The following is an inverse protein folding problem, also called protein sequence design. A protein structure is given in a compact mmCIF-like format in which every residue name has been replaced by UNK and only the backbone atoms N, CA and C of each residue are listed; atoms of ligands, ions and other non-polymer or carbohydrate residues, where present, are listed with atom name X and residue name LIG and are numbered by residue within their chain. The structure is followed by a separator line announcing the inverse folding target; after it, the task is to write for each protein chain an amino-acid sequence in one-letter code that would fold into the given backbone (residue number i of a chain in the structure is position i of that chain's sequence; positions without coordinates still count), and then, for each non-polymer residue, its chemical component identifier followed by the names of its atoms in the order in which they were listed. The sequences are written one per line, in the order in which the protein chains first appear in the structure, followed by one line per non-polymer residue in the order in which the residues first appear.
data_IF_002930694739
#
_entry.id   IF_002930694739
#
_cell.length_a   1.000
_cell.length_b   1.000
_cell.length_c   1.000
_cell.angle_alpha   90.00
_cell.angle_beta   90.00
_cell.angle_gamma   90.00
#
_symmetry.space_group_name_H-M   'P 1'
#
loop_
_entity.id
_entity.type
_entity.pdbx_description
1 polymer ?
#
# COMPACT_ATOMS: atom_id res chain seq x y z
N UNK A 1 2.22 4.16 6.98
CA UNK A 1 1.27 2.86 8.36
C UNK A 1 2.47 2.11 7.87
N UNK A 2 3.14 1.72 9.38
CA UNK A 2 3.64 0.52 9.15
C UNK A 2 3.62 -0.41 9.41
N UNK A 3 2.31 -0.83 9.67
CA UNK A 3 1.49 -2.39 9.72
C UNK A 3 -0.11 -1.74 10.01
N UNK A 4 -0.87 -1.93 8.64
CA UNK A 4 -2.41 -1.78 8.54
C UNK A 4 -2.96 -3.03 9.44
N UNK A 5 -2.84 -4.23 9.13
CA UNK A 5 -3.68 -5.36 10.47
C UNK A 5 -2.79 -5.79 11.61
N UNK A 6 -2.96 -4.72 12.55
CA UNK A 6 -2.25 -5.00 13.47
C UNK A 6 -2.76 -6.27 14.82
N UNK A 7 -3.67 -6.95 14.59
CA UNK A 7 -4.78 -7.51 15.03
C UNK A 7 -4.12 -9.51 14.69
N UNK A 8 -4.28 -8.68 13.28
CA UNK A 8 -4.08 -10.01 12.35
C UNK A 8 -2.49 -10.29 12.81
N UNK A 9 -1.51 -9.26 12.70
CA UNK A 9 0.17 -9.05 12.58
C UNK A 9 0.19 -10.55 13.92
N UNK A 10 -0.10 -9.64 15.46
CA UNK A 10 -0.22 -10.54 16.39
C UNK A 10 -0.66 -12.02 16.27
N UNK A 11 -1.87 -12.48 15.64
CA UNK A 11 -2.52 -13.81 15.83
C UNK A 11 -1.21 -14.16 14.27
N UNK A 12 -0.75 -13.85 13.45
CA UNK A 12 0.53 -14.97 13.41
C UNK A 12 1.72 -15.38 13.82
N UNK A 13 1.94 -14.59 15.09
CA UNK A 13 3.08 -14.95 15.49
C UNK A 13 3.08 -15.60 16.95
N UNK A 14 1.74 -16.10 17.53
CA UNK A 14 0.99 -16.87 18.84
C UNK A 14 1.19 -18.68 18.19
N UNK A 15 1.95 -18.97 16.90
CA UNK A 15 2.42 -20.43 16.84
C UNK A 15 2.64 -20.53 15.33
N UNK A 16 3.86 -21.49 15.48
CA UNK A 16 4.21 -21.65 14.00
C UNK A 16 3.88 -22.55 13.27
N UNK A 17 2.50 -22.49 13.44
CA UNK A 17 1.69 -23.74 13.00
C UNK A 17 0.73 -22.84 11.43
N UNK A 18 1.08 -23.57 10.56
CA UNK A 18 0.69 -22.92 9.18
C UNK A 18 -0.91 -22.24 9.08
N UNK A 19 -1.91 -22.72 9.58
CA UNK A 19 -3.13 -22.41 9.97
C UNK A 19 -3.44 -21.03 11.06
N UNK A 20 -2.36 -20.54 11.34
CA UNK A 20 -2.24 -19.54 12.45
C UNK A 20 -0.78 -18.56 11.88
N UNK A 21 -0.02 -18.81 11.34
CA UNK A 21 1.11 -18.19 10.86
C UNK A 21 1.02 -17.69 9.27
N UNK A 22 0.22 -18.00 8.98
CA UNK A 22 -0.31 -17.68 7.29
C UNK A 22 -1.39 -17.04 7.39
N UNK A 23 -2.06 -16.88 8.59
CA UNK A 23 -3.21 -16.32 8.56
C UNK A 23 -3.37 -14.36 7.78
N UNK A 24 -4.37 -14.09 6.97
CA UNK A 24 -3.98 -12.86 6.11
C UNK A 24 -5.06 -11.54 6.77
N UNK A 25 -6.00 -12.55 6.63
CA UNK A 25 -7.55 -11.43 7.43
C UNK A 25 -7.21 -10.52 8.51
N UNK A 26 -7.96 -9.61 9.12
CA UNK A 26 -8.06 -9.28 10.09
C UNK A 26 -8.72 -10.07 11.12
N UNK A 27 -8.69 -9.65 12.38
CA UNK A 27 -9.50 -10.24 13.24
C UNK A 27 -10.79 -10.16 14.00
N UNK A 28 -11.61 -9.69 12.83
CA UNK A 28 -13.02 -9.01 13.54
C UNK A 28 -13.86 -10.14 13.98
N UNK A 29 -15.12 -10.02 14.48
CA UNK A 29 -15.92 -11.30 15.16
C UNK A 29 -16.34 -12.31 14.22
N UNK A 30 -16.49 -13.08 14.85
CA UNK A 30 -16.81 -14.80 14.02
C UNK A 30 -18.15 -14.40 13.49
N UNK A 31 -18.19 -14.89 12.42
CA UNK A 31 -19.48 -14.67 11.21
C UNK A 31 -19.76 -16.54 11.15
N UNK A 32 -20.83 -16.92 11.45
CA UNK A 32 -20.74 -18.47 11.46
C UNK A 32 -22.12 -18.42 10.02
N UNK A 33 -21.94 -19.43 9.15
CA UNK A 33 -22.80 -19.55 8.10
C UNK A 33 -23.10 -21.13 8.24
N UNK A 34 -24.51 -21.56 8.24
CA UNK A 34 -25.17 -22.84 7.79
C UNK A 34 -24.09 -24.03 6.17
N UNK A 35 -23.42 -24.88 6.75
CA UNK A 35 -22.75 -25.85 5.54
C UNK A 35 -23.39 -26.05 4.38
N UNK A 36 -23.23 -26.49 3.57
CA UNK A 36 -24.17 -27.33 2.43
C UNK A 36 -23.74 -28.68 2.76
N UNK A 37 -22.84 -29.33 3.71
CA UNK A 37 -22.83 -30.45 4.29
C UNK A 37 -23.78 -30.69 5.33
N UNK A 38 -24.28 -29.70 6.16
CA UNK A 38 -25.01 -29.27 7.40
C UNK A 38 -24.25 -29.53 8.55
N UNK A 39 -24.11 -29.13 9.75
CA UNK A 39 -23.25 -27.90 10.61
C UNK A 39 -23.75 -26.86 10.28
N UNK A 40 -22.98 -26.12 11.64
CA UNK A 40 -22.93 -24.41 11.45
C UNK A 40 -21.21 -24.56 11.58
N UNK A 41 -20.29 -23.28 10.15
CA UNK A 41 -19.47 -23.02 10.23
C UNK A 41 -18.69 -21.43 10.35
N UNK A 42 -18.13 -21.68 11.85
CA UNK A 42 -17.87 -20.02 11.99
C UNK A 42 -16.40 -19.75 12.09
N UNK A 43 -16.47 -18.85 11.57
CA UNK A 43 -15.00 -17.71 10.78
C UNK A 43 -15.17 -16.47 11.19
N UNK A 44 -13.84 -16.30 11.44
CA UNK A 44 -13.05 -14.65 11.89
C UNK A 44 -12.58 -13.69 10.65
N UNK A 45 -12.59 -12.69 10.79
CA UNK A 45 -12.02 -12.24 9.77
C UNK A 45 -12.51 -11.53 8.31
N UNK A 46 -11.56 -10.93 8.08
CA UNK A 46 -12.25 -10.05 6.29
C UNK A 46 -11.11 -10.22 5.78
N UNK A 47 -10.74 -9.75 4.68
CA UNK A 47 -9.34 -9.43 3.91
C UNK A 47 -9.14 -8.05 3.32
N UNK A 48 -8.74 -7.22 4.38
CA UNK A 48 -8.63 -5.56 4.36
C UNK A 48 -8.61 -5.42 2.48
N UNK A 49 -8.09 -5.52 1.98
CA UNK A 49 -7.41 -5.44 0.29
C UNK A 49 -8.83 -6.36 -0.35
N UNK A 50 -10.35 -6.41 0.17
CA UNK A 50 -11.05 -6.52 -0.03
C UNK A 50 -12.24 -5.55 -0.10
N UNK A 51 -12.35 -4.67 1.26
CA UNK A 51 -13.24 -4.13 2.04
C UNK A 51 -13.42 -2.57 1.65
N UNK A 52 -12.25 -2.29 0.21
CA UNK A 52 -12.83 -1.13 0.23
C UNK A 52 -13.95 -0.50 -0.73
N UNK A 53 -14.20 0.87 -0.97
CA UNK A 53 -15.57 1.10 -1.59
C UNK A 53 -14.72 1.54 -2.92
N UNK A 54 -14.80 0.07 -3.69
CA UNK A 54 -14.56 0.09 -5.21
C UNK A 54 -14.72 -0.57 -6.24
N UNK A 55 -15.83 -0.93 -6.76
CA UNK A 55 -16.46 -2.38 -7.23
C UNK A 55 -16.49 -3.18 -6.83
N UNK A 56 -16.97 -2.82 -5.33
CA UNK A 56 -16.80 -3.95 -4.14
C UNK A 56 -17.81 -5.07 -4.35
N UNK A 57 -17.52 -6.31 -4.31
CA UNK A 57 -17.76 -7.81 -4.09
C UNK A 57 -18.25 -7.89 -5.84
N UNK A 58 -18.16 -7.12 -6.85
CA UNK A 58 -18.43 -7.18 -8.26
C UNK A 58 -17.28 -9.07 -8.85
N UNK A 59 -15.89 -8.52 -8.25
CA UNK A 59 -15.30 -9.41 -9.18
C UNK A 59 -13.68 -10.03 -7.84
N UNK A 60 -13.45 -11.28 -8.23
CA UNK A 60 -11.93 -11.88 -7.17
C UNK A 60 -12.47 -11.78 -5.11
N UNK A 61 -12.83 -11.30 -4.67
CA UNK A 61 -13.68 -11.24 -3.95
C UNK A 61 -14.88 -12.25 -3.52
N UNK A 62 -15.25 -12.78 -2.34
CA UNK A 62 -16.01 -13.90 -1.59
C UNK A 62 -17.10 -13.09 -0.33
N UNK A 63 -18.49 -14.18 -0.73
CA UNK A 63 -19.41 -13.87 0.39
C UNK A 63 -19.45 -14.54 1.45
N UNK A 64 -18.10 -16.10 1.15
CA UNK A 64 -18.02 -16.91 2.07
C UNK A 64 -17.31 -16.48 3.15
N UNK A 65 -17.98 -16.26 4.78
CA UNK A 65 -16.74 -15.79 6.00
C UNK A 65 -15.75 -16.39 6.19
N UNK A 66 -15.42 -18.02 5.96
CA UNK A 66 -14.51 -18.61 5.68
C UNK A 66 -13.39 -18.68 4.38
N UNK A 67 -13.91 -17.46 3.74
CA UNK A 67 -12.94 -17.05 2.57
C UNK A 67 -11.91 -16.58 2.71
N UNK A 68 -10.49 -17.15 1.96
CA UNK A 68 -9.23 -16.26 2.66
C UNK A 68 -9.83 -14.75 1.86
N UNK A 69 -10.37 -14.56 0.85
CA UNK A 69 -10.97 -13.30 0.06
C UNK A 69 -12.51 -12.91 0.53
N UNK A 70 -12.54 -13.02 1.49
CA UNK A 70 -14.12 -12.28 2.28
C UNK A 70 -14.32 -11.05 2.52
N UNK A 71 -14.93 -10.48 1.81
CA UNK A 71 -14.84 -8.86 1.65
C UNK A 71 -15.49 -8.19 2.73
N UNK A 72 -16.28 -8.92 3.73
CA UNK A 72 -16.73 -8.11 4.69
C UNK A 72 -18.16 -8.06 4.66
N UNK A 73 -19.36 -7.36 5.19
CA UNK A 73 -21.09 -7.36 5.09
C UNK A 73 -20.79 -6.01 4.05
N UNK A 74 -20.10 -5.30 3.82
CA UNK A 74 -20.60 -3.67 3.42
C UNK A 74 -19.25 -2.90 3.37
N UNK A 75 -18.80 -2.19 2.41
CA UNK A 75 -17.73 -1.39 2.06
C UNK A 75 -17.39 -0.82 3.47
N UNK A 76 -15.86 -0.69 3.58
CA UNK A 76 -15.32 -0.56 4.96
C UNK A 76 -15.92 -0.45 6.03
N UNK A 77 -16.65 -1.82 6.14
CA UNK A 77 -17.25 -2.56 7.04
C UNK A 77 -16.17 -2.92 8.40
N UNK A 78 -14.29 -3.02 8.26
CA UNK A 78 -13.35 -3.06 8.94
C UNK A 78 -12.59 -1.73 9.65
N UNK A 79 -12.45 -1.53 10.76
CA UNK A 79 -11.71 -0.61 11.37
C UNK A 79 -10.41 -0.15 10.82
N UNK A 80 -10.04 -0.94 10.44
CA UNK A 80 -8.81 -0.69 9.57
C UNK A 80 -8.69 -0.14 8.47
N UNK A 81 -9.41 -0.56 7.36
CA UNK A 81 -10.31 -0.12 6.09
C UNK A 81 -10.69 1.57 6.75
N UNK A 82 -11.80 1.38 7.42
CA UNK A 82 -12.39 2.85 7.89
C UNK A 82 -11.17 4.23 8.29
N UNK A 83 -9.59 3.76 8.66
CA UNK A 83 -8.37 4.23 9.38
C UNK A 83 -8.10 4.89 7.98
N UNK A 84 -7.72 3.93 6.99
CA UNK A 84 -6.81 4.47 5.60
C UNK A 84 -8.36 5.57 5.27
N UNK A 85 -9.43 5.06 4.74
CA UNK A 85 -10.36 6.11 4.39
C UNK A 85 -10.39 7.38 5.22
N UNK A 86 -10.80 7.44 6.26
CA UNK A 86 -11.01 8.82 7.58
C UNK A 86 -9.57 9.57 7.32
N UNK A 87 -8.53 9.00 7.29
CA UNK A 87 -6.77 10.11 7.66
C UNK A 87 -7.28 10.32 6.66
N UNK A 88 -7.28 9.80 4.90
CA UNK A 88 -6.84 10.27 4.06
C UNK A 88 -8.33 11.52 3.40
N UNK A 89 -9.37 11.55 4.38
CA UNK A 89 -10.29 12.38 4.20
C UNK A 89 -10.36 13.76 5.53
N UNK A 90 -9.31 13.47 6.25
CA UNK A 90 -9.19 14.47 7.11
C UNK A 90 -8.30 16.31 6.08
N UNK A 91 -8.84 17.27 6.86
CA UNK A 91 -8.23 18.56 6.55
C UNK A 91 -6.92 18.86 5.99
N UNK A 92 -6.51 17.87 6.42
CA UNK A 92 -5.19 18.05 6.15
C UNK A 92 -4.12 17.16 5.25
N UNK A 93 -5.46 16.35 4.70
CA UNK A 93 -4.83 15.03 3.57
C UNK A 93 -5.56 15.01 2.15
N UNK A 94 -6.93 15.80 2.52
CA UNK A 94 -7.93 15.43 1.57
C UNK A 94 -7.81 16.44 0.51
N UNK A 95 -7.73 15.90 -0.43
CA UNK A 95 -6.82 16.75 -2.19
C UNK A 95 -5.20 17.09 -1.85
N UNK A 96 -4.30 16.22 -1.11
CA UNK A 96 -3.33 16.90 -1.00
C UNK A 96 -2.10 15.89 -0.71
N UNK A 97 -2.54 14.60 -1.03
CA UNK A 97 -2.01 13.39 -1.56
C UNK A 97 -1.65 12.98 -2.80
N UNK A 98 -0.32 13.08 -3.31
CA UNK A 98 -0.29 13.17 -4.74
C UNK A 98 0.03 11.03 -5.12
N UNK A 99 0.49 10.86 -3.93
CA UNK A 99 1.11 8.92 -4.27
C UNK A 99 0.58 7.93 -2.90
N UNK A 100 -0.01 7.23 -3.59
CA UNK A 100 -0.02 5.94 -2.44
C UNK A 100 0.12 4.41 -2.49
N UNK A 101 1.27 4.24 -1.90
CA UNK A 101 1.76 2.85 -2.34
C UNK A 101 1.49 1.84 -0.97
N UNK A 102 0.55 0.56 -1.67
CA UNK A 102 0.41 -0.37 -0.56
C UNK A 102 1.53 -1.21 -0.81
N UNK A 103 1.92 -2.01 0.74
CA UNK A 103 2.93 -2.72 0.12
C UNK A 103 2.55 -4.32 0.74
N UNK A 104 2.80 -5.10 -0.30
CA UNK A 104 2.34 -6.54 -0.11
C UNK A 104 3.60 -7.80 -0.14
N UNK A 105 3.27 -9.15 -0.42
CA UNK A 105 4.13 -10.02 -0.47
C UNK A 105 3.13 -11.31 -1.26
N UNK A 106 3.43 -12.39 -1.91
CA UNK A 106 5.13 -12.06 -2.71
C UNK A 106 4.18 -12.09 -4.08
N UNK A 107 5.17 -11.95 -5.27
CA UNK A 107 4.98 -12.29 -6.87
C UNK A 107 6.15 -11.49 -7.04
N UNK A 108 7.13 -10.28 -7.01
CA UNK A 108 7.81 -9.19 -7.55
C UNK A 108 6.80 -8.56 -8.50
N UNK A 109 6.09 -7.93 -8.34
CA UNK A 109 4.95 -7.00 -9.04
C UNK A 109 5.60 -5.96 -8.27
N UNK A 110 5.06 -5.17 -9.64
CA UNK A 110 4.91 -3.36 -9.52
C UNK A 110 3.62 -3.13 -10.28
N UNK A 111 2.48 -2.98 -9.46
CA UNK A 111 0.99 -2.94 -10.04
C UNK A 111 0.50 -1.49 -9.51
N UNK A 112 -0.09 -1.38 -10.77
CA UNK A 112 -0.92 0.29 -10.71
C UNK A 112 -2.17 -0.19 -11.77
N UNK A 113 -3.43 0.55 -10.73
CA UNK A 113 -4.75 0.75 -11.04
C UNK A 113 -4.93 0.28 -12.82
N UNK A 114 -6.23 -0.53 -13.29
CA UNK A 114 -6.81 -1.05 -11.90
C UNK A 114 -6.82 -2.38 -11.92
N UNK A 115 -7.49 -3.11 -10.54
CA UNK A 115 -7.41 -4.24 -10.05
C UNK A 115 -9.01 -5.15 -10.52
N UNK A 116 -10.28 -3.99 -10.22
CA UNK A 116 -11.36 -4.69 -10.24
C UNK A 116 -11.54 -5.26 -11.35
N UNK A 117 -11.10 -5.26 -12.92
CA UNK A 117 -11.46 -6.19 -14.01
C UNK A 117 -10.62 -5.91 -15.15
N UNK A 118 -10.08 -6.89 -16.19
CA UNK A 118 -9.23 -6.71 -17.21
C UNK A 118 -10.05 -5.52 -17.86
N UNK A 119 -8.52 -5.16 -19.01
CA UNK A 119 -8.57 -3.67 -19.73
C UNK A 119 -9.87 -2.84 -19.49
N UNK A 120 -9.35 -2.71 -18.07
CA UNK A 120 -10.09 -1.06 -17.44
C UNK A 120 -8.64 -0.54 -17.11
N UNK A 121 -8.36 0.74 -17.38
CA UNK A 121 -7.18 1.69 -17.38
C UNK A 121 -7.64 2.83 -16.71
N UNK A 122 -7.27 3.11 -15.94
CA UNK A 122 -6.67 4.89 -15.71
C UNK A 122 -6.32 5.47 -16.76
N UNK A 123 -7.18 6.93 -17.09
CA UNK A 123 -6.48 7.73 -18.36
C UNK A 123 -5.30 8.32 -18.24
N UNK A 124 -4.44 8.39 -17.34
CA UNK A 124 -2.91 8.99 -16.71
C UNK A 124 -2.01 7.39 -17.04
N UNK A 125 -2.38 6.00 -17.26
CA UNK A 125 -1.91 4.78 -17.57
C UNK A 125 0.07 4.91 -17.92
N UNK A 126 0.06 5.86 -18.97
CA UNK A 126 0.66 6.10 -19.63
C UNK A 126 2.00 6.64 -18.71
N UNK A 127 1.65 7.29 -17.98
CA UNK A 127 2.60 7.63 -16.88
C UNK A 127 3.13 7.11 -15.99
N UNK A 128 1.72 6.66 -14.93
CA UNK A 128 2.07 5.19 -13.97
C UNK A 128 2.89 4.24 -14.85
N UNK A 129 2.85 3.86 -16.07
CA UNK A 129 3.45 2.63 -16.51
C UNK A 129 5.42 3.32 -17.17
N UNK A 130 4.95 4.41 -16.76
CA UNK A 130 6.67 5.15 -17.36
C UNK A 130 7.43 5.37 -15.89
N UNK A 131 6.90 5.55 -14.55
CA UNK A 131 7.44 5.57 -13.35
C UNK A 131 7.70 4.62 -13.13
N UNK A 132 6.90 3.34 -12.78
CA UNK A 132 6.89 2.13 -12.49
C UNK A 132 8.13 1.58 -13.61
N UNK A 133 8.36 1.78 -14.53
CA UNK A 133 9.58 1.07 -15.51
C UNK A 133 10.69 1.84 -14.98
N UNK A 134 10.68 3.03 -14.42
CA UNK A 134 11.91 3.84 -13.77
C UNK A 134 11.86 3.17 -12.36
N UNK A 135 11.19 2.92 -11.37
CA UNK A 135 11.31 2.10 -10.11
C UNK A 135 11.57 0.75 -10.27
N UNK A 136 11.48 -0.16 -11.07
CA UNK A 136 11.68 -1.53 -11.12
C UNK A 136 13.02 -1.57 -11.83
N UNK A 137 13.50 -0.51 -12.55
CA UNK A 137 15.05 -0.38 -13.42
C UNK A 137 16.20 0.28 -12.13
N UNK A 138 15.75 0.66 -11.27
CA UNK A 138 16.79 1.07 -10.09
C UNK A 138 16.64 0.12 -8.79
N UNK A 139 15.67 -0.38 -8.87
CA UNK A 139 15.40 -1.78 -7.92
C UNK A 139 16.48 -2.35 -8.42
N UNK A 140 16.32 -3.17 -8.98
CA UNK A 140 16.78 -3.99 -10.19
C UNK A 140 18.24 -3.82 -9.95
N UNK A 141 18.95 -2.47 -10.45
CA UNK A 141 20.34 -1.95 -10.40
C UNK A 141 20.71 -2.06 -8.63
N UNK A 142 20.41 -2.81 -7.80
CA UNK A 142 20.78 -3.17 -6.51
C UNK A 142 20.89 -4.48 -6.68
N UNK A 143 20.39 -5.55 -6.56
CA UNK A 143 20.80 -7.03 -6.29
C UNK A 143 19.82 -7.69 -7.72
N UNK A 144 20.30 -6.75 -8.72
CA UNK A 144 19.61 -7.98 -10.40
C UNK A 144 18.27 -8.65 -9.79
N UNK A 145 17.23 -8.25 -9.16
CA UNK A 145 16.31 -8.61 -8.63
C UNK A 145 15.16 -8.46 -10.08
N UNK A 146 14.16 -8.96 -10.86
CA UNK A 146 13.53 -8.93 -11.42
C UNK A 146 11.98 -8.41 -11.38
N UNK A 147 11.37 -7.38 -11.52
CA UNK A 147 9.99 -7.14 -10.82
C UNK A 147 9.60 -7.34 -12.27
N UNK A 148 8.38 -7.91 -12.21
CA UNK A 148 7.12 -7.17 -13.50
C UNK A 148 6.21 -6.16 -13.40
N UNK A 149 5.80 -5.99 -13.98
CA UNK A 149 4.90 -4.48 -14.18
C UNK A 149 3.46 -4.67 -14.77
N UNK A 150 2.28 -4.24 -14.54
CA UNK A 150 1.06 -4.15 -15.57
C UNK A 150 0.18 -3.78 -14.27
N UNK A 151 -0.84 -4.01 -15.02
CA UNK A 151 -2.33 -3.65 -14.25
C UNK A 151 -2.46 -5.09 -13.12
N UNK A 152 -3.23 -4.76 -12.32
CA UNK A 152 -3.90 -5.92 -11.25
C UNK A 152 -4.42 -7.31 -12.18
N UNK A 153 -5.34 -6.64 -12.76
CA UNK A 153 -6.40 -7.42 -13.46
C UNK A 153 -5.73 -8.13 -14.71
N UNK A 154 -4.80 -7.68 -15.58
CA UNK A 154 -4.32 -7.97 -16.66
C UNK A 154 -3.18 -8.70 -15.93
N UNK A 155 -2.08 -8.53 -14.77
CA UNK A 155 -1.21 -9.45 -14.22
C UNK A 155 -1.08 -10.39 -13.60
N UNK A 156 -2.85 -10.67 -12.91
CA UNK A 156 -3.01 -11.48 -12.19
C UNK A 156 -4.17 -11.84 -12.36
N UNK A 157 -5.33 -11.64 -11.50
CA UNK A 157 -6.62 -11.73 -11.60
C UNK A 157 -7.62 -9.95 -11.24
N UNK A 158 -8.51 -10.37 -11.92
CA UNK A 158 -9.78 -9.22 -11.35
C UNK A 158 -9.80 -9.60 -10.01
N UNK A 159 -9.60 -8.37 -9.19
CA UNK A 159 -9.99 -8.32 -7.80
C UNK A 159 -10.48 -6.88 -7.39
N UNK A 160 -11.82 -7.05 -6.64
CA UNK A 160 -12.62 -5.72 -6.71
C UNK A 160 -11.94 -5.30 -5.25
N UNK A 161 -12.78 -4.31 -4.49
CA UNK A 161 -12.49 -3.67 -2.99
C UNK A 161 -10.92 -3.06 -2.61
N UNK A 162 -10.04 -2.94 -3.48
CA UNK A 162 -8.96 -3.02 -3.56
C UNK A 162 -8.75 -1.70 -2.98
N UNK A 163 -7.32 -1.43 -2.02
CA UNK A 163 -7.09 -0.01 -1.60
C UNK A 163 -6.25 0.89 -2.65
N UNK A 164 -5.57 0.14 -3.29
CA UNK A 164 -4.68 0.74 -4.91
C UNK A 164 -5.96 1.66 -5.47
N UNK A 165 -6.90 0.51 -6.17
CA UNK A 165 -7.47 0.86 -6.80
C UNK A 165 -9.01 2.29 -6.40
N UNK A 166 -9.46 1.99 -4.92
CA UNK A 166 -10.06 2.93 -4.35
C UNK A 166 -9.31 4.28 -4.01
N UNK A 167 -7.99 4.39 -3.52
CA UNK A 167 -6.91 5.60 -3.57
C UNK A 167 -6.92 6.16 -5.24
N UNK A 168 -6.84 5.84 -6.05
CA UNK A 168 -6.61 5.87 -7.39
C UNK A 168 -7.95 6.73 -7.56
N UNK A 169 -9.42 6.01 -7.57
CA UNK A 169 -10.95 6.47 -7.74
C UNK A 169 -10.96 7.88 -7.10
N UNK A 170 -10.29 8.07 -6.14
CA UNK A 170 -10.26 9.38 -5.03
C UNK A 170 -9.37 10.66 -5.69
N UNK A 171 -8.68 10.53 -6.72
CA UNK A 171 -8.09 11.00 -7.72
C UNK A 171 -6.21 11.44 -7.09
N UNK A 172 -6.42 10.43 -6.29
CA UNK A 172 -4.54 10.45 -6.33
C UNK A 172 -4.37 9.85 -7.10
N UNK A 173 -3.23 10.32 -7.71
CA UNK A 173 -2.21 10.27 -8.79
C UNK A 173 -1.22 8.96 -8.99
N UNK A 174 -0.41 8.97 -8.62
CA UNK A 174 0.74 8.11 -8.88
C UNK A 174 0.38 6.76 -7.26
N UNK A 175 -0.46 5.66 -8.10
CA UNK A 175 -0.67 4.69 -7.13
C UNK A 175 -0.10 3.42 -7.62
N UNK A 176 0.57 2.74 -6.65
CA UNK A 176 0.94 1.67 -6.56
C UNK A 176 0.66 0.60 -5.73
N UNK A 177 0.14 -0.91 -6.21
CA UNK A 177 0.48 -1.82 -5.25
C UNK A 177 1.99 -2.59 -5.71
N UNK A 178 2.58 -2.79 -4.63
CA UNK A 178 3.81 -3.43 -4.67
C UNK A 178 3.79 -5.32 -4.41
N UNK A 179 4.01 -5.96 -4.55
CA UNK A 179 4.04 -7.32 -4.72
C UNK A 179 5.57 -7.28 -4.40
N UNK A 180 6.12 -7.79 -3.23
CA UNK A 180 7.92 -8.08 -2.94
C UNK A 180 8.34 -9.03 -3.21
N UNK A 181 9.40 -9.55 -2.77
CA UNK A 181 9.97 -11.13 -2.95
C UNK A 181 9.37 -11.99 -1.78
N UNK A 182 9.36 -13.34 -2.39
CA UNK A 182 9.85 -13.76 -3.35
C UNK A 182 9.53 -13.78 -4.70
N UNK A 183 9.47 -14.87 -5.83
CA UNK A 183 9.10 -14.74 -6.92
C UNK A 183 7.86 -15.72 -7.00
N UNK A 184 6.64 -15.72 -7.88
CA UNK A 184 5.65 -16.36 -7.70
C UNK A 184 5.39 -18.05 -7.33
N UNK A 185 6.45 -18.38 -7.66
CA UNK A 185 6.01 -19.79 -7.25
C UNK A 185 7.10 -20.85 -6.36
N UNK A 186 6.98 -19.93 -5.22
CA UNK A 186 7.37 -20.51 -4.06
C UNK A 186 6.02 -21.23 -2.99
N UNK A 187 5.76 -21.88 -2.39
CA UNK A 187 4.54 -22.45 -1.93
C UNK A 187 4.63 -22.32 -0.38
N UNK A 188 6.41 -21.39 0.05
CA UNK A 188 6.63 -21.02 1.14
C UNK A 188 6.25 -19.28 1.01
N UNK A 189 6.45 -18.89 0.10
CA UNK A 189 6.62 -17.45 -0.47
C UNK A 189 6.52 -16.48 0.77
N UNK A 190 5.13 -16.66 1.90
CA UNK A 190 5.47 -15.45 2.65
C UNK A 190 6.16 -15.85 3.86
N UNK A 191 7.28 -16.77 3.89
CA UNK A 191 7.92 -17.42 4.79
C UNK A 191 9.63 -17.29 4.43
N UNK A 192 9.72 -16.10 3.80
CA UNK A 192 11.11 -15.43 3.56
C UNK A 192 11.67 -15.61 4.87
N UNK A 193 13.26 -15.96 4.28
CA UNK A 193 14.13 -15.86 4.67
C UNK A 193 14.73 -14.66 5.61
N UNK A 194 15.24 -14.24 6.92
CA UNK A 194 15.59 -13.23 7.25
C UNK A 194 16.93 -12.59 6.96
N UNK A 195 17.43 -13.29 6.10
CA UNK A 195 18.25 -12.86 5.32
C UNK A 195 18.30 -12.03 4.31
N UNK A 196 16.95 -12.22 3.37
CA UNK A 196 16.42 -11.44 2.67
C UNK A 196 15.92 -10.01 2.78
N UNK A 197 15.02 -10.06 3.84
CA UNK A 197 14.82 -8.68 4.72
C UNK A 197 15.28 -7.19 4.62
N UNK A 198 16.72 -7.49 4.80
CA UNK A 198 17.63 -6.14 4.11
C UNK A 198 17.67 -5.79 3.03
N UNK A 199 17.84 -7.12 1.88
CA UNK A 199 18.19 -6.60 0.38
C UNK A 199 16.41 -6.30 0.19
N UNK A 200 15.65 -6.84 0.43
CA UNK A 200 14.13 -6.41 -0.02
C UNK A 200 13.87 -4.92 0.31
N UNK A 201 14.10 -4.72 1.23
CA UNK A 201 14.05 -3.33 1.86
C UNK A 201 14.73 -2.17 0.94
N UNK A 202 16.06 -2.51 0.73
CA UNK A 202 16.85 -1.43 0.43
C UNK A 202 16.35 -1.36 -1.14
N UNK A 203 16.57 -2.59 -1.98
CA UNK A 203 15.69 -2.32 -3.22
C UNK A 203 14.47 -1.70 -3.75
N UNK A 204 13.34 -2.04 -2.73
CA UNK A 204 12.47 -1.39 -2.73
C UNK A 204 12.00 0.15 -2.74
N UNK A 205 12.88 0.21 -1.51
CA UNK A 205 12.85 2.01 -1.36
C UNK A 205 13.62 2.65 -2.04
N UNK A 206 15.03 1.84 -3.46
CA UNK A 206 15.14 2.58 -4.22
C UNK A 206 14.15 2.93 -5.53
N UNK A 207 13.08 1.64 -5.44
CA UNK A 207 11.93 1.87 -6.41
C UNK A 207 11.20 2.95 -5.90
N UNK A 208 10.75 3.13 -4.41
CA UNK A 208 9.82 3.98 -3.97
C UNK A 208 10.21 5.87 -3.97
N UNK A 209 11.67 5.56 -4.40
CA UNK A 209 11.94 6.81 -4.60
C UNK A 209 11.94 7.33 -5.87
N UNK A 210 11.71 6.59 -6.98
CA UNK A 210 11.17 6.62 -8.30
C UNK A 210 10.28 7.58 -8.61
N UNK A 211 9.02 7.07 -7.47
CA UNK A 211 7.93 7.45 -7.29
C UNK A 211 7.39 8.84 -6.72
N UNK A 212 8.55 8.97 -5.78
CA UNK A 212 8.66 9.94 -4.77
C UNK A 212 9.15 11.21 -5.79
N UNK A 213 10.27 11.19 -6.76
CA UNK A 213 10.74 11.82 -8.01
C UNK A 213 9.94 12.11 -8.82
N UNK A 214 9.00 11.52 -9.37
CA UNK A 214 7.93 11.54 -10.65
C UNK A 214 7.10 12.43 -9.80
N UNK A 215 6.77 12.45 -8.60
CA UNK A 215 5.84 13.26 -7.86
C UNK A 215 6.01 14.51 -7.79
N UNK A 216 7.38 14.84 -7.20
CA UNK A 216 7.69 16.45 -7.44
C UNK A 216 8.00 16.41 -8.68
N UNK A 217 8.83 15.99 -9.78
CA UNK A 217 8.71 16.58 -10.50
C UNK A 217 7.38 16.82 -11.48
N UNK A 218 6.12 16.05 -11.10
CA UNK A 218 5.01 16.37 -11.94
C UNK A 218 4.57 18.10 -11.03
N UNK A 219 4.89 18.26 -9.64
CA UNK A 219 4.04 19.61 -8.59
C UNK A 219 5.10 20.76 -9.43
N UNK A 220 6.30 20.37 -10.50
CA UNK A 220 7.09 21.66 -10.04
C UNK A 220 8.21 21.81 -9.01
N UNK A 221 8.20 20.91 -8.15
CA UNK A 221 8.82 20.67 -6.90
C UNK A 221 10.52 20.32 -7.19
N UNK A 222 11.48 21.71 -8.08
CA UNK A 222 12.87 21.43 -8.03
C UNK A 222 13.35 21.34 -6.48
N UNK A 223 13.76 20.41 -5.70
CA UNK A 223 14.56 19.81 -4.80
C UNK A 223 15.68 19.71 -5.04
N UNK A 224 16.82 21.19 -4.56
CA UNK A 224 17.97 21.02 -4.61
C UNK A 224 18.31 19.74 -3.69
N UNK A 225 19.03 18.64 -3.90
CA UNK A 225 19.00 17.22 -3.42
C UNK A 225 19.68 17.39 -1.84
N UNK A 226 20.12 18.83 -2.31
CA UNK A 226 21.30 18.82 -0.74
C UNK A 226 20.60 20.32 0.11
N UNK A 227 19.10 20.75 -0.44
CA UNK A 227 18.62 21.61 0.67
C UNK A 227 17.65 20.89 1.82
N UNK A 228 17.44 19.43 1.79
CA UNK A 228 17.10 18.92 2.96
C UNK A 228 17.93 18.52 4.15
N UNK A 229 19.27 18.20 3.62
CA UNK A 229 20.08 17.72 4.26
C UNK A 229 20.75 18.60 5.20
N UNK A 230 20.69 18.26 6.86
CA UNK A 230 21.27 19.10 7.54
C UNK A 230 22.68 19.77 7.49
N UNK A 231 23.19 21.25 7.40
CA UNK A 231 24.44 21.96 6.86
C UNK A 231 25.52 20.95 7.34
N UNK A 232 25.37 20.40 8.48
CA UNK A 232 26.52 19.60 8.73
C UNK A 232 26.42 18.28 7.88
N UNK A 233 25.53 17.73 7.65
CA UNK A 233 25.70 16.31 6.59
C UNK A 233 25.70 16.93 5.33
N UNK A 234 25.01 17.86 4.88
CA UNK A 234 25.72 18.49 3.53
C UNK A 234 27.12 18.80 3.14
N UNK A 235 27.66 19.46 4.29
CA UNK A 235 29.31 19.50 4.28
C UNK A 235 30.28 17.71 4.12
N UNK A 236 29.36 16.70 5.12
CA UNK A 236 30.07 15.69 4.94
C UNK A 236 29.60 14.92 3.69
N UNK A 237 28.57 14.89 3.30
CA UNK A 237 28.07 14.37 2.12
C UNK A 237 29.13 14.99 0.60
N UNK A 238 29.20 16.82 0.71
CA UNK A 238 30.17 17.20 -0.20
C UNK A 238 31.08 16.83 -0.29
N UNK A 239 32.12 16.41 0.83
CA UNK A 239 33.19 16.27 1.37
C UNK A 239 33.33 14.44 0.89
N UNK A 240 32.45 14.01 1.40
CA UNK A 240 32.76 12.43 0.37
C UNK A 240 32.52 12.48 -1.23
N UNK A 241 31.87 13.62 -1.90
CA UNK A 241 31.45 13.20 -3.20
C UNK A 241 32.86 14.02 -3.83
N UNK A 242 33.75 14.93 -3.13
CA UNK A 242 34.63 15.33 -3.72
C UNK A 242 36.06 14.03 -3.39
N UNK A 243 36.04 14.16 -2.25
CA UNK A 243 36.74 12.65 -2.19
C UNK A 243 36.60 11.42 -3.23
N UNK A 244 35.45 11.17 -3.56
CA UNK A 244 35.32 10.31 -4.88
C UNK A 244 35.23 10.75 -6.04
N UNK A 245 35.64 12.01 -6.50
CA UNK A 245 35.93 12.68 -7.83
C UNK A 245 34.35 13.49 -8.67
N UNK A 246 33.31 13.27 -7.76
CA UNK A 246 31.90 13.21 -8.54
C UNK A 246 31.99 14.70 -8.64
N UNK A 247 32.97 15.83 -8.03
CA UNK A 247 32.33 17.06 -7.74
C UNK A 247 33.67 17.73 -8.09
N UNK A 248 34.36 18.51 -8.93
CA UNK A 248 35.53 19.12 -9.63
C UNK A 248 35.14 20.35 -8.17
N UNK A 249 36.00 21.27 -8.17
CA UNK A 249 36.10 22.18 -7.24
C UNK A 249 35.77 23.42 -7.61
N UNK A 250 34.79 24.34 -6.85
CA UNK A 250 34.71 25.87 -7.19
C UNK A 250 35.11 26.43 -5.65
N UNK A 251 36.28 27.29 -6.06
CA UNK A 251 36.16 27.71 -4.29
C UNK A 251 35.29 28.87 -3.84
N UNK A 252 34.90 28.61 -3.05
CA UNK A 252 33.75 29.04 -2.03
C UNK A 252 34.08 30.65 -1.47
N UNK A 253 35.21 31.74 -2.13
CA UNK A 253 35.72 32.87 -1.36
C UNK A 253 35.72 34.02 -2.60
N UNK A 254 34.83 34.28 -3.27
CA UNK A 254 34.64 35.46 -3.55
C UNK A 254 33.39 35.78 -3.27
N UNK A 255 32.57 37.25 -2.73
CA UNK A 255 31.46 37.39 -2.74
C UNK A 255 30.87 38.56 -3.82
N UNK A 256 29.67 38.20 -3.72
CA UNK A 256 29.00 39.40 -4.32
C UNK A 256 29.32 40.04 -6.15
N UNK A 257 28.51 39.70 -7.15
CA UNK A 257 28.72 40.18 -8.33
C UNK A 257 27.36 39.98 -9.17
N UNK A 258 26.76 40.65 -9.67
CA UNK A 258 25.23 40.39 -10.33
C UNK A 258 25.53 39.49 -11.55
N UNK A 259 24.24 38.41 -11.57
CA UNK A 259 24.19 37.84 -12.60
C UNK A 259 23.79 38.75 -13.96
N UNK A 260 24.61 39.13 -15.11
CA UNK A 260 24.56 39.38 -16.28
C UNK A 260 24.28 38.11 -16.91
N UNK A 261 22.93 37.90 -17.89
CA UNK A 261 22.59 37.28 -18.71
C UNK A 261 23.16 36.84 -20.11
N UNK A 262 23.75 36.30 -20.35
CA UNK A 262 23.89 35.87 -21.88
C UNK A 262 23.90 34.49 -22.20
N UNK A 263 22.55 33.99 -22.23
CA UNK A 263 22.63 33.00 -23.33
C UNK A 263 23.45 33.03 -24.91
N UNK A 264 23.66 31.93 -24.95
CA UNK A 264 24.75 31.46 -26.39
C UNK A 264 23.84 30.98 -27.10
N UNK A 265 23.21 31.41 -28.15
CA UNK A 265 22.71 30.54 -29.37
C UNK A 265 23.15 29.59 -30.00
N UNK A 266 22.79 28.51 -30.75
CA UNK A 266 23.67 27.75 -31.26
C UNK A 266 24.30 27.84 -32.37
N UNK A 267 25.84 27.32 -32.90
CA UNK A 267 26.00 27.30 -33.85
C UNK A 267 26.33 26.35 -34.54
N UNK A 268 25.50 26.34 -35.64
CA UNK A 268 25.59 24.76 -36.89
C UNK A 268 27.50 25.03 -37.24
N UNK A 269 28.08 23.48 -37.18
CA UNK A 269 28.57 23.10 -37.97
C UNK A 269 28.72 21.65 -38.74
N UNK A 270 28.89 22.09 -40.01
CA UNK A 270 28.39 20.66 -41.18
C UNK A 270 29.71 19.59 -40.51
N UNK A 271 28.67 18.07 -41.10
CA UNK A 271 29.72 16.72 -41.30
C UNK A 271 28.83 16.23 -42.55
N UNK A 272 30.25 16.43 -43.72
CA UNK A 272 29.92 15.88 -44.70
C UNK A 272 29.37 14.35 -44.69
N UNK A 273 28.94 13.99 -46.14
CA UNK A 273 29.05 12.73 -46.15
C UNK A 273 30.26 12.03 -46.82
N UNK A 274 30.62 11.02 -46.84
CA UNK A 274 31.63 10.05 -47.39
C UNK A 274 31.23 8.54 -47.59
N UNK A 275 31.09 7.79 -48.31
CA UNK A 275 30.66 6.78 -48.32
C UNK A 275 32.10 5.78 -48.48
N UNK A 276 31.72 4.76 -48.47
CA UNK A 276 32.24 3.51 -49.14
C UNK A 276 33.68 2.52 -48.40
N UNK A 277 33.24 1.33 -48.59
CA UNK A 277 33.91 -0.12 -48.67
C UNK A 277 34.64 -0.97 -47.31
N UNK A 278 34.37 -1.99 -47.32
CA UNK A 278 35.23 -3.00 -46.91
C UNK A 278 36.22 -2.90 -47.52
N UNK A 279 37.57 -3.96 -46.79
CA UNK A 279 38.39 -4.74 -47.07
C UNK A 279 38.80 -5.90 -46.20
N UNK A 280 38.57 -7.00 -46.51
CA UNK A 280 38.87 -8.37 -45.52
C UNK A 280 40.41 -8.73 -44.81
N UNK A 281 40.83 -9.37 -44.01
CA UNK A 281 41.75 -10.26 -44.21
C UNK A 281 42.02 -11.12 -42.74
N UNK A 282 42.00 -12.39 -43.23
CA UNK A 282 42.46 -13.55 -41.81
C UNK A 282 44.15 -13.73 -42.63
N UNK A 283 45.05 -14.56 -41.64
CA UNK A 283 44.32 -16.03 -41.24
C UNK A 283 45.67 -16.07 -39.84
N UNK A 284 45.01 -17.26 -39.25
CA UNK A 284 46.02 -18.53 -39.00
C UNK A 284 45.41 -19.17 -38.41
N UNK A 285 45.61 -21.09 -38.91
CA UNK A 285 45.48 -21.97 -38.55
C UNK A 285 45.84 -22.49 -37.21
N UNK A 286 45.22 -23.69 -36.37
CA UNK A 286 45.57 -25.07 -36.70
C UNK A 286 44.24 -25.90 -35.97
N UNK A 287 43.87 -26.79 -36.84
CA UNK A 287 43.67 -28.67 -37.02
C UNK A 287 43.61 -29.06 -35.55
N UNK A 288 42.57 -30.29 -35.23
CA UNK A 288 41.75 -31.09 -36.49
C UNK A 288 40.42 -31.68 -35.84
N UNK A 289 39.40 -32.16 -36.27
CA UNK A 289 38.67 -33.32 -35.77
C UNK A 289 38.65 -34.67 -36.19
N UNK A 290 38.23 -35.83 -36.20
CA UNK A 290 36.84 -36.01 -36.09
C UNK A 290 35.77 -36.77 -35.09
N UNK A 291 34.71 -37.05 -34.84
CA UNK A 291 33.23 -36.88 -35.90
C UNK A 291 32.16 -36.97 -34.97
N UNK A 292 31.08 -37.43 -35.29
CA UNK A 292 30.56 -37.19 -36.52
C UNK A 292 29.20 -36.66 -36.53
N UNK A 293 28.22 -36.16 -37.18
CA UNK A 293 26.27 -36.84 -38.19
C UNK A 293 25.28 -37.11 -36.48
N UNK A 294 24.55 -36.90 -37.34
CA UNK A 294 23.00 -35.92 -37.75
C UNK A 294 22.00 -35.24 -36.76
N UNK A 295 21.19 -34.51 -37.78
CA UNK A 295 20.56 -33.75 -38.68
C UNK A 295 19.97 -32.68 -38.23
N UNK A 296 19.41 -31.89 -39.10
CA UNK A 296 18.32 -30.34 -39.13
C UNK A 296 17.42 -30.64 -40.51
N UNK A 297 16.54 -30.36 -40.75
CA UNK A 297 15.72 -29.17 -40.04
C UNK A 297 14.10 -28.86 -39.95
N UNK A 298 14.14 -27.56 -39.79
CA UNK A 298 12.82 -26.64 -39.76
C UNK A 298 11.39 -27.17 -39.65
N UNK A 299 10.38 -26.55 -38.96
CA UNK A 299 9.38 -26.25 -39.62
C UNK A 299 8.90 -24.91 -38.85
N UNK A 300 7.98 -24.00 -39.16
CA UNK A 300 6.97 -22.75 -38.32
C UNK A 300 6.05 -22.50 -38.55
N UNK A 301 5.66 -21.95 -37.82
CA UNK A 301 4.46 -21.21 -37.60
C UNK A 301 3.22 -21.85 -36.70
N UNK A 302 2.48 -21.72 -35.57
CA UNK A 302 1.51 -21.14 -35.23
C UNK A 302 1.10 -21.21 -33.80
N UNK A 303 0.01 -19.51 -33.56
CA UNK A 303 -0.56 -19.48 -32.71
C UNK A 303 -1.50 -20.70 -32.65
N UNK A 304 -1.55 -21.36 -30.86
CA UNK A 304 -3.38 -21.82 -30.67
C UNK A 304 -3.31 -21.71 -29.19
N UNK A 305 -4.12 -20.77 -28.59
CA UNK A 305 -5.12 -20.90 -27.07
C UNK A 305 -5.61 -22.03 -26.96
N UNK A 306 -5.60 -22.06 -26.27
CA UNK A 306 -6.45 -23.66 -25.46
C UNK A 306 -6.50 -23.06 -24.00
N UNK A 307 -7.91 -22.41 -23.60
CA UNK A 307 -8.51 -23.16 -21.97
C UNK A 307 -8.75 -24.60 -22.07
N UNK A 308 -8.81 -24.70 -21.02
CA UNK A 308 -9.32 -26.33 -20.95
C UNK A 308 -10.68 -26.63 -19.81
N UNK A 309 -12.02 -26.93 -20.37
CA UNK A 309 -12.94 -26.48 -19.81
C UNK A 309 -13.58 -27.58 -18.51
N UNK A 310 -14.07 -26.63 -17.57
CA UNK A 310 -14.12 -27.26 -16.70
C UNK A 310 -15.84 -28.79 -16.80
N UNK A 311 -15.34 -30.01 -15.93
CA UNK A 311 -16.50 -31.31 -16.11
C UNK A 311 -17.67 -30.68 -15.55
N UNK A 312 -18.63 -30.82 -16.28
CA UNK A 312 -20.09 -30.91 -15.59
C UNK A 312 -20.56 -31.83 -15.13
N UNK A 313 -21.15 -31.67 -14.48
CA UNK A 313 -22.32 -33.05 -13.30
C UNK A 313 -23.41 -32.54 -13.22
N UNK A 314 -24.34 -33.62 -14.12
CA UNK A 314 -25.83 -33.65 -13.69
C UNK A 314 -26.09 -34.80 -12.67
N UNK A 315 -27.08 -34.97 -12.01
CA UNK A 315 -28.80 -35.68 -12.27
C UNK A 315 -29.49 -34.93 -12.01
N UNK A 316 -30.97 -35.65 -12.63
CA UNK A 316 -32.52 -35.43 -13.52
C UNK A 316 -33.23 -35.34 -12.32
N UNK A 317 -34.19 -34.45 -12.39
CA UNK A 317 -35.96 -34.52 -12.05
C UNK A 317 -36.43 -34.98 -11.44
N UNK A 318 -36.70 -34.62 -10.65
CA UNK A 318 -38.64 -34.84 -10.06
C UNK A 318 -39.57 -33.46 -10.01
N UNK A 319 -40.81 -33.90 -10.07
CA UNK A 319 -41.67 -32.52 -10.60
C UNK A 319 -42.62 -32.09 -9.72
N UNK A 320 -43.25 -30.64 -10.10
CA UNK A 320 -44.24 -30.24 -9.57
C UNK A 320 -44.32 -30.15 -8.02
N UNK A 321 -44.86 -28.80 -7.45
CA UNK A 321 -46.04 -28.41 -8.34
C UNK A 321 -45.89 -26.91 -7.81
N UNK A 322 -46.86 -25.92 -8.65
CA UNK A 322 -47.68 -24.70 -8.67
C UNK A 322 -48.15 -23.98 -7.83
N UNK A 323 -47.61 -22.31 -7.08
CA UNK A 323 -48.24 -21.40 -6.64
C UNK A 323 -48.25 -20.25 -7.34
N UNK A 324 -48.52 -19.25 -7.42
CA UNK A 324 -48.31 -18.18 -7.78
C UNK A 324 -49.38 -16.77 -6.90
N UNK A 325 -48.71 -16.17 -7.27
CA UNK A 325 -49.32 -14.29 -6.37
C UNK A 325 -49.66 -14.62 -5.34
N UNK A 326 -48.96 -13.20 -4.35
CA UNK A 326 -49.18 -11.37 -4.75
C UNK A 326 -47.73 -10.57 -4.76
N UNK A 327 -47.93 -9.38 -5.33
CA UNK A 327 -47.44 -8.08 -4.88
C UNK A 327 -47.85 -7.49 -3.62
N UNK A 328 -46.58 -6.24 -3.07
CA UNK A 328 -47.49 -5.69 -1.65
C UNK A 328 -46.09 -4.34 -1.94
N UNK A 329 -46.34 -3.39 -2.73
CA UNK A 329 -46.30 -1.86 -2.77
C UNK A 329 -45.88 -1.22 -1.35
N UNK A 330 -45.43 0.46 -1.55
CA UNK A 330 -45.16 1.40 -0.43
C UNK A 330 -43.58 1.31 0.41
N UNK A 331 -42.94 2.44 -0.19
CA UNK A 331 -43.57 3.33 -0.97
C UNK A 331 -42.07 4.50 -1.18
N UNK A 332 -42.03 5.78 -1.65
CA UNK A 332 -41.05 6.51 -2.40
C UNK A 332 -41.36 7.32 -0.79
N UNK A 333 -39.91 8.18 -0.74
CA UNK A 333 -39.90 9.58 -0.36
C UNK A 333 -39.36 10.31 -1.11
N UNK A 334 -39.72 11.37 -1.85
CA UNK A 334 -38.46 12.38 -2.48
C UNK A 334 -39.03 13.76 -2.15
N UNK A 335 -38.67 14.75 -1.60
CA UNK A 335 -38.70 15.96 -1.50
C UNK A 335 -37.99 16.97 -2.07
N UNK A 336 -38.05 17.83 -3.27
CA UNK A 336 -37.44 18.87 -3.90
C UNK A 336 -38.06 20.17 -3.16
N UNK A 337 -37.07 21.13 -3.60
CA UNK A 337 -37.97 22.28 -3.38
C UNK A 337 -37.00 23.50 -4.09
N UNK A 338 -37.06 24.18 -5.41
CA UNK A 338 -37.06 24.35 -6.47
C UNK A 338 -36.04 26.01 -5.78
N UNK A 339 -35.50 26.55 -7.32
CA UNK A 339 -34.55 28.06 -7.02
C UNK A 339 -35.15 29.25 -7.22
N UNK A 340 -35.02 30.47 -6.51
CA UNK A 340 -35.28 31.73 -7.33
C UNK A 340 -34.33 32.54 -7.59
N UNK A 341 -34.11 33.53 -8.25
CA UNK A 341 -32.72 34.14 -8.96
C UNK A 341 -33.24 35.61 -8.59
N UNK A 342 -32.43 36.44 -9.23
CA UNK A 342 -32.60 37.77 -9.57
C UNK A 342 -33.20 39.09 -7.80
N UNK A 343 -31.72 39.88 -8.77
CA UNK A 343 -31.87 41.16 -7.88
C UNK A 343 -30.58 42.03 -7.52
N UNK A 344 -29.91 42.65 -8.74
CA UNK A 344 -28.83 43.36 -8.66
C UNK A 344 -29.20 45.19 -7.80
N UNK A 345 -28.80 45.38 -7.07
CA UNK A 345 -28.73 47.07 -7.14
C UNK A 345 -27.40 47.63 -6.43
N UNK A 346 -26.90 48.80 -7.59
CA UNK A 346 -25.71 49.50 -7.07
C UNK A 346 -26.27 50.34 -5.81
N UNK A 347 -25.06 50.41 -4.95
CA UNK A 347 -24.71 51.97 -4.30
C UNK A 347 -23.45 51.99 -3.38
N UNK A 348 -22.62 53.39 -3.41
CA UNK A 348 -21.41 53.69 -3.05
C UNK A 348 -21.33 54.12 -1.91
N UNK A 349 -19.77 53.99 -1.33
CA UNK A 349 -18.82 54.98 -0.65
C UNK A 349 -19.18 54.54 0.86
N UNK A 350 -18.12 54.50 1.45
CA UNK A 350 -18.11 54.37 2.73
C UNK A 350 -16.65 53.80 3.51
N UNK A 351 -15.45 54.50 3.22
CA UNK A 351 -14.25 53.96 3.77
C UNK A 351 -14.22 54.85 5.24
N UNK A 352 -13.71 53.64 6.10
CA UNK A 352 -13.19 53.85 7.57
C UNK A 352 -11.99 52.46 7.40
N UNK A 353 -10.73 52.56 7.56
CA UNK A 353 -9.51 51.62 7.78
C UNK A 353 -9.54 51.46 9.28
N UNK A 354 -9.63 50.30 9.79
CA UNK A 354 -8.98 49.78 11.03
C UNK A 354 -7.95 48.48 10.99
N UNK A 355 -6.90 48.77 11.06
CA UNK A 355 -5.82 47.92 10.56
C UNK A 355 -6.05 46.79 12.15
N UNK A 356 -6.79 45.71 11.69
CA UNK A 356 -6.19 44.59 13.31
C UNK A 356 -5.06 43.79 12.75
N UNK A 357 -4.21 43.72 13.46
CA UNK A 357 -2.97 43.05 13.59
C UNK A 357 -3.55 41.85 13.96
N UNK A 358 -2.99 41.14 12.98
CA UNK A 358 -2.99 39.16 12.97
C UNK A 358 -2.13 39.01 13.43
N UNK A 359 -1.89 38.13 14.52
CA UNK A 359 -0.98 37.76 15.00
C UNK A 359 -0.83 36.53 14.13
N UNK A 360 0.68 36.45 13.63
CA UNK A 360 1.68 35.66 12.86
C UNK A 360 1.97 33.99 13.91
N UNK A 361 0.75 33.13 13.62
CA UNK A 361 0.66 31.82 13.90
C UNK A 361 2.16 31.12 13.87
N UNK A 362 3.51 30.81 14.08
CA UNK A 362 4.13 30.07 13.85
C UNK A 362 3.16 29.00 13.30
N UNK A 363 4.09 28.30 12.39
CA UNK A 363 3.66 26.69 11.94
C UNK A 363 4.39 26.12 13.03
N UNK A 364 3.68 25.62 13.67
CA UNK A 364 4.21 24.54 14.47
C UNK A 364 4.68 22.63 13.71
N UNK A 365 5.71 23.18 13.42
CA UNK A 365 6.57 21.87 12.93
C UNK A 365 6.31 20.51 14.12
N UNK A 366 5.30 19.89 13.51
CA UNK A 366 5.22 18.36 14.29
C UNK A 366 6.66 17.73 14.82
N UNK A 367 7.33 17.91 15.33
CA UNK A 367 8.31 17.37 15.86
C UNK A 367 7.80 15.83 16.48
N UNK A 368 8.43 15.04 15.24
CA UNK A 368 8.54 13.58 15.80
C UNK A 368 9.55 13.36 16.81
N UNK A 369 8.90 13.68 18.14
CA UNK A 369 9.99 13.42 19.25
C UNK A 369 9.24 11.69 19.37
N UNK A 370 10.85 11.36 18.94
CA UNK A 370 10.99 9.74 19.64
C UNK A 370 11.26 10.03 20.85
N UNK A 371 9.89 9.33 21.78
CA UNK A 371 9.88 9.41 23.19
C UNK A 371 10.71 8.03 23.79
N UNK A 372 12.10 8.46 23.64
CA UNK A 372 13.23 7.70 24.32
C UNK A 372 13.16 8.72 25.74
N UNK A 373 12.34 8.03 26.56
CA UNK A 373 11.97 8.13 27.77
C UNK A 373 12.65 7.17 28.65
N UNK A 374 13.56 7.54 29.31
CA UNK A 374 14.38 6.09 30.47
C UNK A 374 13.58 5.13 31.15
N UNK A 375 13.75 4.01 30.89
CA UNK A 375 13.20 2.59 31.38
C UNK A 375 13.07 3.18 32.76
N UNK A 376 11.40 2.61 33.40
CA UNK A 376 10.78 2.50 34.50
C UNK A 376 11.65 1.27 34.94
N UNK A 377 12.77 1.16 36.32
CA UNK A 377 13.14 -0.38 36.18
C UNK A 377 12.68 -1.14 36.91
N UNK A 378 11.33 -1.11 37.01
CA UNK A 378 10.46 -1.39 38.11
C UNK A 378 8.65 -2.26 37.95
N UNK A 379 8.39 -2.61 36.63
CA UNK A 379 7.21 -2.90 36.51
C UNK A 379 6.96 -4.08 38.03
N UNK A 380 5.76 -3.81 38.53
CA UNK A 380 5.66 -4.55 39.77
C UNK A 380 4.69 -5.84 39.46
N UNK A 381 4.81 -6.10 38.04
CA UNK A 381 3.70 -7.50 37.72
C UNK A 381 5.13 -7.98 36.81
N UNK A 382 5.56 -9.15 36.39
CA UNK A 382 6.10 -9.81 35.63
C UNK A 382 5.87 -10.00 34.33
N UNK A 383 4.50 -10.54 34.60
CA UNK A 383 3.30 -11.14 33.67
C UNK A 383 2.60 -9.56 32.73
N UNK A 384 2.10 -8.71 33.48
CA UNK A 384 1.19 -7.63 32.80
C UNK A 384 2.54 -6.76 32.81
N UNK A 385 2.47 -6.07 31.60
CA UNK A 385 3.36 -5.01 30.97
C UNK A 385 3.21 -4.52 29.58
N UNK A 386 3.62 -3.71 29.58
CA UNK A 386 3.04 -3.05 27.66
C UNK A 386 4.38 -3.22 26.92
N UNK A 387 4.05 -4.09 26.24
CA UNK A 387 5.40 -4.46 25.03
C UNK A 387 6.19 -3.59 24.32
N UNK A 388 5.31 -2.61 23.88
CA UNK A 388 5.29 -0.89 23.13
C UNK A 388 5.85 0.34 23.93
N UNK A 389 6.67 0.82 23.57
CA UNK A 389 6.70 2.14 24.45
C UNK A 389 5.53 2.81 23.85
N UNK A 390 4.92 2.96 22.80
CA UNK A 390 4.07 3.46 22.13
C UNK A 390 2.76 4.21 22.54
N UNK A 391 2.91 2.68 23.89
CA UNK A 391 0.80 2.47 24.07
C UNK A 391 0.38 3.50 24.09
N UNK A 392 1.29 4.48 25.39
CA UNK A 392 0.04 5.47 25.79
C UNK A 392 0.25 6.20 24.90
N UNK A 393 1.40 6.79 23.87
CA UNK A 393 0.90 7.58 22.72
C UNK A 393 -0.28 7.26 21.86
N UNK A 394 -0.27 6.06 21.80
CA UNK A 394 -1.37 5.41 20.60
C UNK A 394 -2.83 5.92 21.70
N UNK A 395 -2.93 5.38 22.49
CA UNK A 395 -4.26 5.72 23.65
C UNK A 395 -4.43 7.36 23.77
N UNK A 396 -3.57 8.11 23.51
CA UNK A 396 -3.60 9.76 24.09
C UNK A 396 -4.13 10.55 22.39
N UNK A 397 -3.84 9.77 21.62
CA UNK A 397 -4.09 10.09 19.69
C UNK A 397 -5.89 9.51 19.61
N UNK A 398 -5.78 7.77 19.96
CA UNK A 398 -7.03 7.48 19.69
C UNK A 398 -7.61 6.70 20.81
N UNK A 399 -8.22 7.71 21.88
CA UNK A 399 -9.03 6.86 23.03
C UNK A 399 -9.95 5.75 23.10
N UNK A 400 -10.02 4.99 21.76
CA UNK A 400 -11.09 4.60 21.45
C UNK A 400 -10.18 2.98 20.72
N UNK A 401 -8.76 3.36 20.89
CA UNK A 401 -7.80 2.27 20.27
C UNK A 401 -7.77 0.84 21.30
N UNK A 402 -7.91 0.54 22.41
CA UNK A 402 -8.17 -0.20 23.22
C UNK A 402 -8.99 -1.03 22.82
N UNK A 403 -10.42 -0.75 22.45
CA UNK A 403 -11.73 -1.45 22.21
C UNK A 403 -11.69 -1.46 20.67
N UNK A 404 -10.97 -1.06 19.79
CA UNK A 404 -10.93 -1.16 18.07
C UNK A 404 -9.97 -2.33 17.73
N UNK A 405 -9.22 -2.09 18.58
CA UNK A 405 -8.07 -3.09 18.19
C UNK A 405 -7.61 -3.84 19.35
N UNK A 406 -8.56 -4.58 20.03
CA UNK A 406 -8.18 -4.69 21.09
C UNK A 406 -8.14 -6.57 21.30
N UNK A 407 -7.82 -7.01 20.27
CA UNK A 407 -6.50 -7.85 20.40
C UNK A 407 -4.82 -7.81 20.36
N UNK A 408 -4.42 -6.99 19.79
CA UNK A 408 -3.38 -6.35 19.19
C UNK A 408 -2.79 -5.66 20.49
N UNK A 409 -3.90 -4.27 21.42
CA UNK A 409 -3.99 -3.67 22.26
C UNK A 409 -3.80 -5.17 23.49
N UNK A 410 -4.32 -5.79 23.60
CA UNK A 410 -4.34 -6.68 24.80
C UNK A 410 -2.85 -7.92 24.55
N UNK A 411 -2.31 -7.90 23.58
CA UNK A 411 -1.13 -8.52 23.35
C UNK A 411 0.38 -7.61 23.90
N UNK A 412 0.34 -6.43 23.07
CA UNK A 412 1.49 -5.68 22.94
C UNK A 412 1.22 -3.96 24.25
N UNK A 413 -0.34 -4.01 24.79
CA UNK A 413 -0.36 -2.85 25.54
C UNK A 413 -1.44 -3.49 26.30
N UNK A 414 -1.15 -4.18 27.30
CA UNK A 414 -2.27 -4.81 28.05
C UNK A 414 -1.87 -4.03 29.62
N UNK A 415 -0.73 -2.82 29.78
CA UNK A 415 -0.84 -2.11 31.32
C UNK A 415 -1.67 -0.87 30.78
N UNK A 416 -1.41 -0.47 29.50
CA UNK A 416 -1.78 0.92 29.04
C UNK A 416 -3.03 0.82 29.26
N UNK A 417 -3.47 -0.07 28.45
CA UNK A 417 -5.30 -0.75 27.95
C UNK A 417 -5.81 -1.08 29.02
N UNK A 418 -5.38 -1.76 30.34
CA UNK A 418 -6.01 -2.44 31.64
C UNK A 418 -6.78 -2.89 31.28
N UNK A 419 -5.91 -4.22 30.54
CA UNK A 419 -6.13 -5.54 30.55
C UNK A 419 -5.56 -6.58 31.08
N UNK A 420 -4.82 -5.96 32.49
CA UNK A 420 -4.31 -6.66 33.62
C UNK A 420 -5.45 -6.80 34.29
N UNK A 421 -5.64 -8.09 34.69
CA UNK A 421 -6.28 -8.80 35.65
C UNK A 421 -5.37 -9.19 36.37
N UNK A 422 -5.12 -8.45 37.63
CA UNK A 422 -4.19 -8.77 38.70
C UNK A 422 -4.65 -9.85 39.65
N UNK A 423 -4.24 -10.65 40.02
CA UNK A 423 -4.15 -11.83 41.16
C UNK A 423 -5.39 -11.51 42.33
N UNK A 424 -5.57 -9.74 42.36
CA UNK A 424 -6.74 -9.66 43.43
C UNK A 424 -8.12 -9.69 42.61
N UNK A 425 -8.11 -9.59 41.54
CA UNK A 425 -9.44 -9.15 40.88
C UNK A 425 -9.86 -11.01 40.93
N UNK A 426 -9.08 -12.10 40.38
CA UNK A 426 -9.34 -13.12 40.63
C UNK A 426 -10.33 -13.73 42.00
N UNK A 427 -9.42 -13.19 43.12
CA UNK A 427 -9.72 -13.29 44.17
C UNK A 427 -11.09 -12.94 45.00
N UNK A 428 -11.42 -11.58 44.01
CA UNK A 428 -12.73 -10.44 44.19
C UNK A 428 -13.71 -11.23 43.15
N UNK A 429 -13.34 -11.79 42.11
CA UNK A 429 -14.85 -12.78 41.60
C UNK A 429 -15.23 -13.78 42.22
N UNK A 430 -14.05 -14.75 42.99
CA UNK A 430 -14.28 -15.77 43.29
C UNK A 430 -14.88 -15.72 45.13
N UNK A 431 -14.86 -14.46 45.51
CA UNK A 431 -15.54 -13.78 46.52
C UNK A 431 -16.82 -13.81 46.64
N UNK A 432 -17.06 -12.93 45.67
CA UNK A 432 -18.47 -12.24 44.52
C UNK A 432 -19.33 -13.76 44.46
N UNK A 433 -18.72 -14.58 43.51
CA UNK A 433 -19.21 -16.21 43.44
C UNK A 433 -19.59 -16.96 44.59
N UNK A 434 -18.90 -16.66 45.52
CA UNK A 434 -18.89 -17.59 46.96
C UNK A 434 -19.99 -17.16 47.69
N UNK A 435 -20.30 -15.40 47.47
CA UNK A 435 -21.39 -14.73 47.69
C UNK A 435 -22.89 -15.13 47.49
N UNK A 436 -23.06 -14.84 46.26
CA UNK A 436 -24.06 -15.51 45.48
C UNK A 436 -24.64 -17.03 45.59
N UNK A 437 -23.70 -17.90 45.84
CA UNK A 437 -23.78 -19.19 46.55
C UNK A 437 -23.98 -19.36 47.51
N UNK A 438 -24.29 -18.46 48.47
CA UNK A 438 -24.94 -18.10 49.97
C UNK A 438 -26.39 -17.36 50.22
N UNK A 439 -25.91 -17.14 48.76
CA UNK A 439 -28.18 -16.25 49.11
C UNK A 439 -28.82 -16.84 47.96
N UNK A 440 -28.29 -18.07 47.30
CA UNK A 440 -29.61 -18.90 47.07
C UNK A 440 -29.73 -20.33 47.56
#
# INVERSE_FOLDING_TARGET
MPCLNPDGYEYTRLSPNPSVRLWRKNRSPEKCHRSLWGGEKCCKGVDLNRNFKFHWAESGSSFEPCSNIYHGDHVFSEPESRAVRDFLNTDALRGKVDGFITLHSYAQLWIYPFSHAQQKYPDDISELRRTARRAINRLHRQYGTEYRMGTGADTLSPASGGSDDWAKSNGIKYVYLVELRPQYELSNGFILHKKELIPTAVETFEGVKEVIEAVLEHNDIHKDPLSLISPTMRKKQLYRMRLLGLIKGVDMTSSNAPITDTSPTPTTREVSEATRRMVTSSPYSTTTTPSSATETPLLEIAMSTRARPWLTYTPSSTTSTSTTWTSLHFDKYTTSATPKNDGAASTTMGATAEATVFPTTSRETTEIVFFTHNHPSTFRDPTCRDMRYSCSFWLQHNPVICTEQKSFMKAQCAYTCKFCISAMDVAEQLTKHHQQSQQN
#
